data_IF_966566767562
#
_entry.id   IF_966566767562
#
_cell.length_a   1.000
_cell.length_b   1.000
_cell.length_c   1.000
_cell.angle_alpha   90.00
_cell.angle_beta   90.00
_cell.angle_gamma   90.00
#
_symmetry.space_group_name_H-M   'P 1'
#
loop_
_entity.id
_entity.type
_entity.pdbx_description
1 polymer ?
#
# COMPACT_ATOMS: atom_id res chain seq x y z
N UNK A 1 -2.05 -11.28 16.94
CA UNK A 1 -1.97 -11.02 18.27
C UNK A 1 -1.05 -11.72 19.37
N UNK A 2 -0.33 -12.70 18.82
CA UNK A 2 0.98 -13.27 19.21
C UNK A 2 2.34 -13.01 19.31
N UNK A 3 1.98 -11.31 18.46
CA UNK A 3 3.13 -11.37 17.87
C UNK A 3 4.61 -11.54 17.91
N UNK A 4 4.67 -12.82 16.71
CA UNK A 4 5.61 -13.81 16.32
C UNK A 4 5.44 -13.28 14.86
N UNK A 5 6.82 -13.04 14.84
CA UNK A 5 6.86 -12.84 13.27
C UNK A 5 7.97 -13.83 12.77
N UNK A 6 7.19 -14.09 11.31
CA UNK A 6 7.96 -15.14 10.92
C UNK A 6 8.89 -15.00 9.69
N UNK A 7 10.22 -15.38 9.30
CA UNK A 7 10.65 -15.23 8.35
C UNK A 7 10.74 -13.73 7.58
N UNK A 8 10.77 -12.32 7.85
CA UNK A 8 10.37 -11.05 7.36
C UNK A 8 11.65 -10.95 6.30
N UNK A 9 11.08 -10.96 5.00
CA UNK A 9 11.99 -10.96 3.71
C UNK A 9 12.84 -9.47 4.00
N UNK A 10 13.22 -9.11 4.99
CA UNK A 10 14.61 -7.80 4.77
C UNK A 10 15.18 -8.28 6.44
N UNK A 11 15.06 -9.23 7.35
CA UNK A 11 15.45 -8.83 8.40
C UNK A 11 15.77 -10.73 8.54
N UNK A 12 17.61 -10.80 9.02
CA UNK A 12 17.75 -12.11 9.51
C UNK A 12 17.27 -12.92 10.41
N UNK A 13 15.91 -13.11 10.24
CA UNK A 13 15.25 -13.40 11.66
C UNK A 13 14.73 -14.49 11.09
N UNK A 14 14.48 -15.70 11.83
CA UNK A 14 13.50 -16.72 12.18
C UNK A 14 11.88 -16.41 12.34
N UNK A 15 11.67 -17.88 12.79
CA UNK A 15 10.63 -17.34 13.54
C UNK A 15 11.16 -16.74 15.46
N UNK A 16 10.61 -15.17 15.70
CA UNK A 16 10.68 -14.37 16.11
C UNK A 16 9.30 -14.48 17.32
N UNK A 17 9.42 -14.48 18.38
CA UNK A 17 8.41 -14.09 19.45
C UNK A 17 8.97 -12.62 19.85
N UNK A 18 8.62 -11.22 18.92
CA UNK A 18 9.25 -10.25 19.12
C UNK A 18 8.27 -9.64 20.02
N UNK A 19 6.69 -9.96 20.15
CA UNK A 19 5.98 -9.29 21.61
C UNK A 19 6.60 -9.48 22.43
N UNK A 20 6.64 -11.04 23.09
CA UNK A 20 6.86 -11.54 24.44
C UNK A 20 8.69 -10.78 25.08
N UNK A 21 9.76 -11.05 23.90
CA UNK A 21 10.74 -10.20 23.87
C UNK A 21 10.76 -8.82 24.78
N UNK A 22 9.86 -7.94 23.70
CA UNK A 22 9.53 -6.61 24.25
C UNK A 22 8.94 -6.10 25.39
N UNK A 23 7.85 -7.13 25.84
CA UNK A 23 7.54 -7.27 26.94
C UNK A 23 8.48 -7.68 28.30
N UNK A 24 9.16 -8.44 27.94
CA UNK A 24 10.54 -8.87 29.11
C UNK A 24 11.66 -7.68 29.37
N UNK A 25 11.18 -6.56 28.34
CA UNK A 25 12.30 -5.82 28.40
C UNK A 25 11.81 -4.12 29.13
N UNK A 26 10.42 -4.01 28.56
CA UNK A 26 10.09 -2.92 28.56
C UNK A 26 8.69 -2.68 30.00
N UNK A 27 8.40 -4.08 30.08
CA UNK A 27 7.45 -4.27 31.41
C UNK A 27 6.06 -3.83 30.85
N UNK A 28 5.99 -3.81 29.91
CA UNK A 28 4.68 -2.66 29.39
C UNK A 28 3.74 -3.95 28.48
N UNK A 29 2.50 -3.26 28.34
CA UNK A 29 1.73 -4.06 26.91
C UNK A 29 2.53 -3.88 25.88
N UNK A 30 2.42 -4.65 25.06
CA UNK A 30 2.78 -5.35 23.62
C UNK A 30 1.86 -5.59 22.59
N UNK A 31 1.74 -4.62 21.40
CA UNK A 31 1.03 -5.09 20.26
C UNK A 31 1.86 -4.64 19.12
N UNK A 32 2.25 -6.00 18.73
CA UNK A 32 2.79 -5.96 16.74
C UNK A 32 1.33 -6.39 15.89
N UNK A 33 1.28 -4.91 15.04
CA UNK A 33 0.54 -5.20 13.76
C UNK A 33 1.21 -4.81 12.50
N UNK A 34 0.73 -5.59 11.44
CA UNK A 34 1.23 -4.98 10.44
C UNK A 34 1.09 -4.03 9.38
N UNK A 35 1.85 -3.32 9.15
CA UNK A 35 2.42 -1.80 8.54
C UNK A 35 1.34 -1.34 7.94
N UNK A 36 0.96 -1.97 6.93
CA UNK A 36 -0.57 -1.78 5.85
C UNK A 36 -1.74 -1.35 6.60
N UNK A 37 -1.71 -2.25 7.94
CA UNK A 37 -3.13 -2.34 9.07
C UNK A 37 -2.68 -1.15 9.52
N UNK A 38 -1.55 -0.79 10.53
CA UNK A 38 -1.38 0.03 11.50
C UNK A 38 -1.80 1.76 10.66
N UNK A 39 -0.96 1.64 9.66
CA UNK A 39 -1.16 2.93 8.16
C UNK A 39 -2.62 2.79 8.16
N UNK A 40 -3.57 2.19 8.18
CA UNK A 40 -5.06 2.06 7.74
C UNK A 40 -5.69 2.54 9.04
N UNK A 41 -5.50 1.91 10.25
CA UNK A 41 -5.49 2.47 11.28
C UNK A 41 -5.54 4.14 11.59
N UNK A 42 -4.41 4.32 11.49
CA UNK A 42 -3.90 5.66 11.50
C UNK A 42 -4.93 6.89 10.68
N UNK A 43 -5.09 6.66 9.45
CA UNK A 43 -5.49 7.61 8.54
C UNK A 43 -7.05 7.54 8.67
N UNK A 44 -7.67 6.04 8.96
CA UNK A 44 -9.12 6.13 9.61
C UNK A 44 -9.38 6.59 10.68
N UNK A 45 -8.36 6.62 11.69
CA UNK A 45 -8.62 7.60 13.01
C UNK A 45 -7.93 9.15 13.05
N UNK A 46 -7.13 9.94 12.16
CA UNK A 46 -6.40 11.00 12.75
C UNK A 46 -6.39 10.99 10.89
N UNK A 47 -6.59 10.74 9.86
CA UNK A 47 -6.39 11.33 8.24
C UNK A 47 -7.61 11.69 7.58
N UNK A 48 -7.02 10.86 6.33
CA UNK A 48 -7.90 10.90 5.18
C UNK A 48 -9.38 10.03 5.11
N UNK A 49 -8.81 9.24 5.91
CA UNK A 49 -9.93 8.09 6.52
C UNK A 49 -10.95 8.36 7.42
N UNK A 50 -10.95 9.50 8.21
CA UNK A 50 -12.08 9.99 9.38
C UNK A 50 -13.47 10.23 8.37
N UNK A 51 -13.80 9.18 9.98
CA UNK A 51 -15.25 9.11 9.50
C UNK A 51 -16.23 8.03 8.28
N UNK A 52 -15.04 7.41 7.84
CA UNK A 52 -15.37 5.90 6.61
C UNK A 52 -15.91 4.75 7.63
N UNK A 53 -16.94 4.53 7.52
CA UNK A 53 -16.87 2.86 7.84
C UNK A 53 -16.34 1.87 7.35
N UNK A 54 -16.25 2.01 5.85
CA UNK A 54 -15.71 0.67 5.20
C UNK A 54 -14.62 1.35 4.41
N UNK A 55 -12.70 1.57 4.39
CA UNK A 55 -11.90 2.12 4.10
C UNK A 55 -10.82 0.63 3.62
N UNK A 56 -10.04 1.25 2.42
CA UNK A 56 -9.16 0.83 2.35
C UNK A 56 -7.86 1.70 2.50
N UNK A 57 -7.12 1.32 2.87
CA UNK A 57 -5.83 2.07 2.47
C UNK A 57 -4.60 1.19 2.07
N UNK A 58 -3.79 1.80 1.31
CA UNK A 58 -2.86 0.68 0.30
C UNK A 58 -1.23 1.65 -0.04
N UNK A 59 -0.57 0.15 1.09
CA UNK A 59 0.40 1.09 1.38
C UNK A 59 1.85 2.20 0.27
N UNK A 60 1.65 1.67 -1.06
CA UNK A 60 2.58 2.36 -1.79
C UNK A 60 3.59 2.94 -1.08
N UNK A 61 4.23 1.71 -1.48
CA UNK A 61 5.82 2.12 -0.22
C UNK A 61 7.06 1.50 -1.17
N UNK A 62 7.62 0.87 -0.40
CA UNK A 62 8.20 -0.28 -0.77
C UNK A 62 8.42 -1.54 -1.30
N UNK A 63 6.74 -1.86 -1.03
CA UNK A 63 5.69 -2.92 -1.49
C UNK A 63 4.98 -2.37 -2.00
N UNK A 64 3.25 -3.00 -2.20
CA UNK A 64 2.18 -2.67 -1.87
C UNK A 64 1.54 -4.14 -1.21
N UNK A 65 0.72 -3.36 -0.12
CA UNK A 65 -0.10 -4.18 0.83
C UNK A 65 -1.36 -3.41 1.07
N UNK A 66 -2.18 -3.61 1.56
CA UNK A 66 -3.30 -3.46 2.00
C UNK A 66 -4.08 -3.20 3.64
N UNK A 67 -4.42 -2.01 4.28
CA UNK A 67 -5.19 -2.49 5.70
C UNK A 67 -6.71 -2.18 4.92
N UNK A 68 -7.53 -2.79 5.15
CA UNK A 68 -9.13 -2.97 4.97
C UNK A 68 -9.62 -2.88 6.23
N UNK A 69 -10.81 -1.67 6.93
CA UNK A 69 -11.75 -1.56 7.23
C UNK A 69 -13.27 -1.74 7.27
N UNK A 70 -13.83 -2.46 7.23
CA UNK A 70 -15.18 -3.30 7.17
C UNK A 70 -15.83 -3.23 8.62
N UNK A 71 -16.72 -2.34 8.18
CA UNK A 71 -18.35 -1.59 9.38
C UNK A 71 -17.01 -0.83 10.83
N UNK A 72 -16.53 -0.12 10.30
CA UNK A 72 -15.26 0.46 11.29
C UNK A 72 -14.75 -0.48 12.42
N UNK A 73 -14.05 -1.44 11.48
CA UNK A 73 -13.11 -2.32 11.98
C UNK A 73 -11.94 -3.20 11.40
N UNK A 74 -10.12 -3.13 11.56
CA UNK A 74 -10.10 -3.72 11.04
C UNK A 74 -9.84 -5.03 10.65
N UNK A 75 -10.09 -5.04 9.56
CA UNK A 75 -10.22 -6.97 9.20
C UNK A 75 -8.76 -7.39 8.42
N UNK A 76 -8.30 -8.57 9.22
CA UNK A 76 -7.33 -9.33 9.36
C UNK A 76 -7.28 -10.62 8.79
N UNK A 77 -8.73 -10.73 8.42
CA UNK A 77 -8.94 -12.76 8.28
C UNK A 77 -8.52 -13.58 8.93
N UNK A 78 -8.32 -14.81 8.12
CA UNK A 78 -8.43 -16.22 9.24
C UNK A 78 -7.07 -16.03 9.81
N UNK A 79 -6.11 -15.59 8.87
CA UNK A 79 -4.54 -16.09 9.57
C UNK A 79 -3.76 -14.56 10.13
N UNK A 80 -4.95 -13.63 9.87
CA UNK A 80 -3.89 -12.32 9.75
C UNK A 80 -3.54 -11.46 8.65
N UNK A 81 -3.07 -11.93 7.81
CA UNK A 81 -2.29 -11.74 6.42
C UNK A 81 -3.94 -11.55 5.40
N UNK A 82 -4.82 -10.74 5.61
CA UNK A 82 -5.80 -10.03 4.93
C UNK A 82 -4.57 -8.85 4.37
N UNK A 83 -5.20 -8.76 3.04
CA UNK A 83 -4.62 -7.43 2.69
C UNK A 83 -3.31 -7.24 2.14
N UNK A 84 -2.95 -8.96 1.25
CA UNK A 84 -1.60 -8.73 0.46
C UNK A 84 -2.11 -9.03 -0.48
N UNK A 85 -2.77 -7.97 -1.38
CA UNK A 85 -3.19 -7.26 -2.86
C UNK A 85 -2.00 -6.86 -3.52
N UNK A 86 -1.08 -6.94 -3.10
CA UNK A 86 0.24 -6.74 -3.81
C UNK A 86 0.41 -8.15 -4.44
N UNK A 87 0.18 -9.48 -3.67
CA UNK A 87 0.53 -10.71 -4.97
C UNK A 87 -0.97 -11.12 -5.79
N UNK A 88 -1.79 -9.99 -5.87
CA UNK A 88 -2.87 -10.36 -7.21
C UNK A 88 -1.66 -10.52 -7.94
N UNK A 89 -1.78 -11.34 -8.94
CA UNK A 89 -1.64 -11.32 -10.69
C UNK A 89 -2.66 -10.17 -11.52
N UNK A 90 -2.19 -8.90 -11.79
CA UNK A 90 -2.96 -7.94 -12.58
C UNK A 90 -2.93 -7.65 -14.10
N UNK A 91 -1.65 -8.75 -14.61
CA UNK A 91 -1.18 -8.47 -15.91
C UNK A 91 -0.63 -10.24 -16.11
N UNK A 92 -0.71 -10.75 -17.25
CA UNK A 92 -0.21 -12.35 -17.92
C UNK A 92 1.28 -12.00 -17.86
N UNK A 93 1.72 -10.86 -18.03
CA UNK A 93 3.18 -10.76 -18.27
C UNK A 93 4.26 -9.26 -17.21
N UNK A 94 4.74 -8.99 -16.87
CA UNK A 94 5.32 -7.97 -16.18
C UNK A 94 6.82 -8.09 -15.26
N UNK A 95 7.36 -7.28 -14.78
CA UNK A 95 8.65 -7.60 -14.17
C UNK A 95 8.09 -8.67 -12.75
N UNK A 96 9.29 -9.22 -12.38
CA UNK A 96 9.18 -10.35 -11.29
C UNK A 96 9.48 -9.88 -10.08
N UNK A 97 8.17 -9.78 -9.12
CA UNK A 97 8.43 -9.08 -7.73
C UNK A 97 8.01 -10.05 -7.06
N UNK A 98 8.84 -10.56 -5.93
CA UNK A 98 8.29 -11.82 -5.27
C UNK A 98 7.99 -13.10 -5.79
N UNK A 99 9.00 -13.42 -6.69
CA UNK A 99 8.58 -14.78 -7.56
C UNK A 99 7.38 -15.07 -8.48
N UNK A 100 6.60 -13.57 -8.63
CA UNK A 100 5.40 -13.76 -9.40
C UNK A 100 6.06 -12.59 -10.76
N UNK A 101 5.36 -12.63 -11.78
CA UNK A 101 5.95 -12.28 -13.35
C UNK A 101 4.19 -11.28 -13.03
N UNK A 102 4.01 -10.28 -13.17
CA UNK A 102 2.83 -9.21 -13.73
C UNK A 102 1.97 -9.01 -12.22
N UNK A 103 2.28 -9.46 -10.94
CA UNK A 103 1.94 -9.39 -9.45
C UNK A 103 1.88 -7.51 -9.51
N UNK A 104 0.67 -7.10 -8.86
CA UNK A 104 0.53 -5.79 -8.62
C UNK A 104 1.07 -4.77 -8.22
N UNK A 105 2.24 -5.74 -6.92
CA UNK A 105 3.34 -4.79 -6.50
C UNK A 105 4.25 -4.20 -7.59
N UNK A 106 4.43 -5.36 -8.72
CA UNK A 106 5.25 -4.90 -9.55
C UNK A 106 5.30 -3.69 -10.98
N UNK A 107 3.99 -3.77 -10.44
CA UNK A 107 3.65 -2.17 -10.99
C UNK A 107 3.42 -0.63 -10.31
N UNK A 108 3.52 -0.97 -9.29
CA UNK A 108 2.46 0.27 -8.26
C UNK A 108 3.68 0.61 -7.34
N UNK A 109 4.48 -0.44 -6.57
CA UNK A 109 5.17 -0.25 -5.26
C UNK A 109 6.17 0.46 -6.23
N UNK A 110 7.37 1.17 -5.00
CA UNK A 110 8.46 1.36 -4.99
C UNK A 110 9.54 0.43 -5.57
N UNK A 111 9.89 -0.43 -5.24
CA UNK A 111 10.42 -1.48 -5.72
C UNK A 111 9.89 -2.11 -7.31
N UNK A 112 8.46 -1.97 -7.56
CA UNK A 112 7.92 -2.37 -8.87
C UNK A 112 7.99 -1.32 -9.67
N UNK A 113 8.16 -0.06 -9.96
CA UNK A 113 7.93 0.80 -10.72
C UNK A 113 9.52 0.71 -11.34
N UNK A 114 10.77 0.99 -10.20
CA UNK A 114 12.16 0.64 -10.84
C UNK A 114 12.21 -0.62 -11.79
N UNK A 115 11.69 -1.19 -11.02
CA UNK A 115 11.49 -2.91 -11.84
C UNK A 115 10.84 -2.42 -13.50
N UNK A 116 9.76 -2.16 -13.28
CA UNK A 116 8.81 -1.62 -14.66
C UNK A 116 9.72 -0.68 -15.57
N UNK A 117 10.67 0.01 -15.12
CA UNK A 117 11.28 1.35 -15.88
C UNK A 117 12.26 0.23 -16.66
N UNK A 118 13.07 -0.87 -15.95
CA UNK A 118 13.83 -1.24 -16.46
C UNK A 118 13.57 -2.48 -17.37
N UNK A 119 12.52 -3.22 -17.14
CA UNK A 119 11.87 -4.06 -17.75
C UNK A 119 11.08 -3.48 -19.12
N UNK A 120 10.95 -2.00 -19.10
CA UNK A 120 9.94 -1.63 -20.08
C UNK A 120 11.11 -0.52 -21.27
N UNK A 121 12.48 -0.39 -20.75
CA UNK A 121 13.58 0.34 -21.76
C UNK A 121 14.50 -0.14 -20.70
N UNK A 122 15.35 -1.25 -21.02
CA UNK A 122 16.50 -1.84 -20.39
C UNK A 122 17.49 -0.79 -20.78
N UNK A 123 18.28 -0.08 -22.04
CA UNK A 123 18.62 0.47 -22.49
C UNK A 123 18.54 1.67 -21.98
N UNK A 124 17.57 2.23 -21.15
CA UNK A 124 17.91 3.72 -20.89
C UNK A 124 17.80 3.87 -19.04
N UNK A 125 17.15 2.64 -18.37
CA UNK A 125 17.02 2.27 -16.82
C UNK A 125 17.78 1.29 -16.71
N UNK A 126 19.26 1.31 -16.36
CA UNK A 126 19.48 0.20 -15.54
C UNK A 126 18.89 -0.29 -14.41
N UNK A 127 19.40 -1.96 -13.81
CA UNK A 127 18.47 -2.88 -12.77
C UNK A 127 18.74 -2.11 -11.31
N UNK A 128 19.47 -1.05 -11.56
CA UNK A 128 19.57 -0.36 -10.02
C UNK A 128 19.08 1.02 -9.94
N UNK A 129 18.02 1.32 -11.15
CA UNK A 129 16.84 2.67 -11.13
C UNK A 129 16.37 2.57 -9.91
N UNK A 130 16.26 3.52 -9.14
CA UNK A 130 15.24 4.39 -8.05
C UNK A 130 13.64 4.65 -8.96
N UNK A 131 12.64 4.21 -8.11
CA UNK A 131 11.68 5.06 -8.43
C UNK A 131 11.48 6.63 -8.14
N UNK A 132 12.24 7.09 -7.71
CA UNK A 132 12.87 8.54 -6.85
C UNK A 132 13.64 9.44 -7.85
N UNK A 133 14.46 8.37 -8.98
CA UNK A 133 15.28 9.23 -10.10
C UNK A 133 14.34 9.08 -10.69
N UNK A 134 12.86 7.79 -10.98
CA UNK A 134 11.92 7.93 -12.09
C UNK A 134 11.19 9.11 -12.37
N UNK A 135 11.15 9.50 -10.98
CA UNK A 135 9.68 10.43 -10.55
C UNK A 135 10.76 11.97 -10.70
N UNK A 136 11.84 12.10 -10.17
CA UNK A 136 12.81 13.04 -10.81
C UNK A 136 12.67 13.37 -12.45
N UNK A 137 13.22 12.42 -13.25
CA UNK A 137 13.31 12.44 -14.81
C UNK A 137 11.65 12.69 -15.21
N UNK A 138 10.85 12.44 -14.78
CA UNK A 138 9.58 12.53 -15.47
C UNK A 138 9.34 14.14 -15.17
N UNK A 139 9.24 14.80 -13.72
CA UNK A 139 9.11 16.16 -13.46
C UNK A 139 10.02 16.75 -14.60
N UNK A 140 11.25 16.64 -14.95
CA UNK A 140 12.11 16.91 -15.80
C UNK A 140 11.69 16.59 -17.36
N UNK A 141 10.50 16.33 -17.44
CA UNK A 141 10.13 16.03 -18.72
C UNK A 141 10.66 14.57 -19.58
N UNK A 142 11.00 13.76 -19.20
CA UNK A 142 12.06 12.55 -19.37
C UNK A 142 10.91 11.65 -20.26
N UNK A 143 10.35 11.55 -21.68
CA UNK A 143 9.52 11.36 -22.03
C UNK A 143 9.30 9.40 -21.19
N UNK A 144 10.01 8.68 -21.59
CA UNK A 144 10.58 7.31 -21.06
C UNK A 144 10.14 7.11 -19.51
N UNK A 145 10.63 7.93 -18.60
CA UNK A 145 10.17 8.19 -17.01
C UNK A 145 8.42 8.34 -17.26
N UNK A 146 7.83 9.25 -18.28
CA UNK A 146 6.65 9.61 -18.02
C UNK A 146 5.77 8.64 -18.40
N UNK A 147 6.24 7.74 -19.62
CA UNK A 147 5.66 6.25 -20.16
C UNK A 147 5.37 5.33 -19.04
N UNK A 148 6.97 4.82 -18.20
CA UNK A 148 6.61 4.32 -17.41
C UNK A 148 6.14 4.36 -15.99
N UNK A 149 5.48 5.83 -15.70
CA UNK A 149 4.56 6.46 -14.55
C UNK A 149 3.55 5.90 -15.35
N UNK A 150 2.95 6.41 -16.57
CA UNK A 150 1.77 6.46 -16.82
C UNK A 150 1.26 5.01 -17.23
N UNK A 151 2.60 3.95 -17.26
CA UNK A 151 1.93 2.54 -17.41
C UNK A 151 1.68 1.89 -15.65
N UNK A 152 2.18 2.26 -14.99
CA UNK A 152 1.91 2.07 -13.32
C UNK A 152 0.48 2.75 -13.21
N UNK A 153 0.34 4.00 -13.43
CA UNK A 153 -0.95 4.80 -12.69
C UNK A 153 -2.55 3.89 -13.62
N UNK A 154 -1.76 3.14 -14.96
CA UNK A 154 -3.07 2.22 -15.82
C UNK A 154 -2.99 1.17 -14.78
N UNK A 155 -2.16 0.62 -14.10
CA UNK A 155 -2.25 -0.79 -13.19
C UNK A 155 -2.36 -0.29 -11.98
N UNK A 156 -2.60 0.82 -11.21
CA UNK A 156 -2.97 1.43 -9.95
C UNK A 156 -4.37 1.46 -10.37
N UNK A 157 -4.64 1.94 -11.41
CA UNK A 157 -6.69 2.23 -11.89
C UNK A 157 -7.39 0.65 -11.90
N UNK A 158 -6.40 -0.15 -12.46
CA UNK A 158 -6.87 -1.31 -12.75
C UNK A 158 -6.77 -1.64 -11.13
N UNK A 159 -6.01 -1.78 -10.65
CA UNK A 159 -6.19 -2.96 -9.40
C UNK A 159 -7.18 -2.34 -8.04
N UNK A 160 -7.39 -0.92 -8.17
CA UNK A 160 -8.43 -0.17 -7.74
C UNK A 160 -9.46 -0.46 -8.06
N UNK A 161 -10.19 -0.27 -9.10
CA UNK A 161 -11.15 -1.00 -9.54
C UNK A 161 -11.81 -2.02 -9.52
N UNK A 162 -10.84 -3.16 -9.14
CA UNK A 162 -11.21 -4.29 -8.24
C UNK A 162 -11.82 -4.12 -6.80
N UNK A 163 -11.22 -3.38 -6.22
CA UNK A 163 -10.99 -3.25 -4.77
C UNK A 163 -12.80 -2.76 -4.61
N UNK A 164 -12.61 -1.52 -5.45
CA UNK A 164 -14.08 -0.60 -5.50
C UNK A 164 -14.84 -1.98 -5.46
N UNK A 165 -14.95 -2.50 -6.70
CA UNK A 165 -16.11 -3.45 -6.73
C UNK A 165 -16.55 -4.72 -6.08
N UNK A 166 -15.00 -5.40 -5.62
CA UNK A 166 -15.56 -6.66 -4.50
C UNK A 166 -15.71 -5.83 -2.82
N UNK A 167 -15.19 -4.33 -2.41
CA UNK A 167 -15.65 -4.13 -1.37
C UNK A 167 -16.69 -2.80 -0.78
N UNK A 168 -17.29 -2.06 -2.16
CA UNK A 168 -17.64 -0.57 -2.00
C UNK A 168 -17.42 -0.09 -1.60
N UNK A 169 -15.62 0.40 -0.89
CA UNK A 169 -15.73 1.33 0.20
C UNK A 169 -16.07 2.79 0.12
N UNK A 170 -15.99 3.38 1.12
CA UNK A 170 -16.55 4.96 1.58
C UNK A 170 -15.24 5.22 0.69
N UNK A 171 -13.87 5.40 1.02
CA UNK A 171 -12.47 5.28 0.73
C UNK A 171 -11.56 4.53 0.17
N UNK A 172 -10.69 5.20 -1.16
CA UNK A 172 -9.20 4.17 -1.19
C UNK A 172 -8.03 5.41 -0.75
N UNK A 173 -7.27 5.04 0.67
CA UNK A 173 -6.51 5.92 0.95
C UNK A 173 -4.98 5.39 0.15
N UNK A 174 -4.12 6.50 -0.39
CA UNK A 174 -2.93 6.03 -1.25
C UNK A 174 -1.60 6.52 -0.08
N UNK A 175 -0.88 5.33 -0.32
CA UNK A 175 0.56 6.20 0.86
C UNK A 175 1.41 6.74 0.28
N UNK A 176 2.38 6.59 0.88
CA UNK A 176 3.27 7.85 0.97
C UNK A 176 4.29 8.15 -0.38
N UNK A 177 3.95 6.87 -1.38
CA UNK A 177 4.23 7.51 -2.80
C UNK A 177 3.96 8.16 -3.70
N UNK A 178 2.30 8.03 -3.28
CA UNK A 178 1.42 8.28 -3.67
C UNK A 178 1.43 10.28 -4.35
N UNK A 179 1.97 11.07 -3.31
CA UNK A 179 2.46 12.13 -3.19
C UNK A 179 3.87 12.41 -3.77
N UNK A 180 4.52 11.63 -3.94
CA UNK A 180 6.01 11.93 -4.52
C UNK A 180 6.14 11.70 -5.72
N UNK A 181 4.56 11.10 -6.29
CA UNK A 181 4.88 10.87 -8.07
C UNK A 181 3.94 12.08 -8.33
N UNK A 182 4.65 12.77 -9.45
CA UNK A 182 3.33 13.38 -10.74
C UNK A 182 2.06 13.15 -10.52
N UNK A 183 1.53 14.33 -11.01
CA UNK A 183 -0.33 14.33 -10.16
C UNK A 183 -0.97 13.33 -11.75
N UNK A 184 -0.42 13.56 -13.15
CA UNK A 184 -0.39 12.99 -14.21
C UNK A 184 -0.40 11.14 -13.72
N UNK A 185 0.28 10.88 -13.07
CA UNK A 185 0.25 9.52 -12.54
C UNK A 185 -0.73 8.81 -11.82
N UNK A 186 -1.84 10.04 -11.09
CA UNK A 186 -3.21 9.52 -10.47
C UNK A 186 -4.34 9.69 -11.06
N UNK A 187 -3.82 10.84 -12.15
CA UNK A 187 -5.00 11.35 -13.14
C UNK A 187 -5.04 10.00 -14.24
N UNK A 188 -4.09 9.40 -14.57
CA UNK A 188 -4.02 7.85 -15.40
C UNK A 188 -4.83 7.10 -14.51
N UNK A 189 -4.40 7.09 -13.33
CA UNK A 189 -5.61 5.82 -12.65
C UNK A 189 -6.95 6.36 -12.41
N UNK A 190 -7.39 7.41 -12.09
CA UNK A 190 -8.60 7.79 -12.59
C UNK A 190 -9.40 7.50 -13.83
N UNK A 191 -8.62 8.00 -14.76
CA UNK A 191 -9.03 7.49 -16.04
C UNK A 191 -9.27 5.97 -16.49
N UNK A 192 -8.60 4.97 -15.45
CA UNK A 192 -8.96 3.27 -15.84
C UNK A 192 -9.98 3.37 -14.81
N UNK A 193 -10.22 3.77 -13.30
CA UNK A 193 -11.48 3.26 -12.36
C UNK A 193 -12.77 3.55 -12.90
N UNK A 194 -12.77 5.07 -13.78
CA UNK A 194 -14.29 5.67 -14.71
C UNK A 194 -14.47 4.18 -15.40
N UNK A 195 -13.45 3.80 -16.19
CA UNK A 195 -14.01 3.12 -17.00
C UNK A 195 -14.37 1.48 -16.58
N UNK A 196 -13.51 0.99 -15.63
CA UNK A 196 -13.42 -0.54 -15.09
C UNK A 196 -13.99 -0.59 -14.11
N UNK A 197 -14.54 0.23 -13.13
CA UNK A 197 -15.21 0.21 -11.91
C UNK A 197 -16.96 0.36 -12.43
N UNK A 198 -17.80 -0.27 -11.39
CA UNK A 198 -19.33 -0.12 -11.45
C UNK A 198 -19.82 1.24 -10.65
N UNK A 199 -20.35 1.97 -11.89
CA UNK A 199 -21.00 3.76 -11.31
C UNK A 199 -21.25 3.88 -10.45
N UNK A 200 -22.10 3.51 -9.60
CA UNK A 200 -22.60 3.68 -8.46
C UNK A 200 -21.19 3.27 -7.26
N UNK A 201 -20.62 1.96 -7.47
CA UNK A 201 -19.64 1.93 -6.12
C UNK A 201 -18.60 2.71 -6.21
N UNK A 202 -18.55 3.27 -7.68
CA UNK A 202 -17.09 4.16 -7.87
C UNK A 202 -17.72 5.65 -7.20
N UNK A 203 -18.97 6.15 -7.54
CA UNK A 203 -19.33 7.45 -6.77
C UNK A 203 -19.61 7.74 -5.18
N UNK A 204 -19.55 6.59 -4.80
CA UNK A 204 -19.14 6.15 -3.26
C UNK A 204 -18.24 5.93 -2.90
N UNK A 205 -17.47 5.43 -3.58
CA UNK A 205 -16.03 5.60 -3.11
C UNK A 205 -15.15 6.79 -3.44
N UNK A 206 -14.60 7.23 -2.45
CA UNK A 206 -13.19 8.71 -2.78
C UNK A 206 -11.68 7.83 -2.59
N UNK A 207 -11.37 8.36 -4.17
CA UNK A 207 -9.90 7.94 -4.28
C UNK A 207 -8.90 9.28 -3.92
N UNK A 208 -8.36 8.96 -2.52
CA UNK A 208 -7.39 10.45 -1.78
C UNK A 208 -6.06 9.72 -1.30
N UNK A 209 -5.10 10.78 -1.44
CA UNK A 209 -4.09 10.56 -1.04
C UNK A 209 -3.80 11.10 0.47
N UNK A 210 -2.71 10.17 1.01
CA UNK A 210 -2.99 10.24 2.61
C UNK A 210 -2.86 11.55 3.03
N UNK A 211 -3.53 12.11 4.71
CA UNK A 211 -2.90 13.15 4.85
C UNK A 211 -2.23 13.63 5.80
N UNK A 212 -1.54 12.04 6.23
CA UNK A 212 -0.58 12.15 7.40
C UNK A 212 1.10 12.18 6.94
N UNK A 213 0.94 12.04 5.67
CA UNK A 213 2.12 12.30 5.02
C UNK A 213 3.71 11.49 5.89
N UNK A 214 4.24 12.05 6.26
CA UNK A 214 5.79 11.79 6.76
C UNK A 214 5.69 11.61 8.06
N UNK A 215 4.66 11.62 8.76
CA UNK A 215 4.10 10.97 10.27
C UNK A 215 3.46 10.01 10.08
N UNK A 216 2.93 9.72 8.82
CA UNK A 216 2.16 8.27 8.89
C UNK A 216 2.58 6.83 9.93
N UNK A 217 4.14 7.08 9.54
CA UNK A 217 4.73 5.71 10.11
C UNK A 217 4.65 5.96 11.95
N UNK A 218 5.00 7.14 12.35
CA UNK A 218 4.68 7.44 13.93
C UNK A 218 3.60 7.25 14.26
N UNK A 219 2.01 7.92 13.74
CA UNK A 219 1.35 7.67 13.83
C UNK A 219 0.54 6.48 14.05
N UNK A 220 0.88 5.27 13.03
CA UNK A 220 0.62 4.02 12.87
C UNK A 220 1.33 3.18 14.41
N UNK A 221 2.39 3.69 14.60
CA UNK A 221 3.15 3.17 15.82
C UNK A 221 2.20 3.52 17.30
N UNK A 222 2.00 4.66 17.16
CA UNK A 222 1.47 5.09 18.34
C UNK A 222 -0.25 4.61 18.64
N UNK A 223 -0.86 4.59 17.41
CA UNK A 223 -2.47 4.01 17.46
C UNK A 223 -2.43 2.43 17.96
N UNK A 224 -0.93 2.05 17.54
CA UNK A 224 -0.82 0.17 17.47
C UNK A 224 -1.05 0.38 19.38
N UNK A 225 0.28 0.86 19.80
CA UNK A 225 0.23 0.65 21.42
C UNK A 225 -0.16 1.50 22.07
N UNK A 226 -1.46 2.42 21.30
CA UNK A 226 -2.65 2.87 22.41
C UNK A 226 -3.70 2.00 22.39
N UNK A 227 -4.01 0.69 21.36
CA UNK A 227 -5.03 -0.11 21.77
C UNK A 227 -3.87 -1.04 22.29
N UNK A 228 -3.26 -1.33 22.52
CA UNK A 228 -2.38 -2.43 23.31
C UNK A 228 -3.00 -1.93 25.15
N UNK A 229 -2.32 -0.47 25.02
CA UNK A 229 -2.75 -0.08 26.32
C UNK A 229 -4.49 0.14 26.74
N UNK A 230 -4.96 0.83 26.26
CA UNK A 230 -6.63 0.80 26.58
C UNK A 230 -7.64 -0.24 26.37
N UNK A 231 -6.76 -1.75 25.62
CA UNK A 231 -7.50 -2.81 25.44
C UNK A 231 -8.39 -2.74 24.55
N UNK A 232 -8.18 -1.88 23.68
CA UNK A 232 -9.31 -1.94 22.27
C UNK A 232 -8.49 -2.21 21.22
N UNK A 233 -9.70 -3.56 20.32
CA UNK A 233 -9.41 -4.07 19.39
C UNK A 233 -10.52 -3.02 18.25
N UNK A 234 -9.45 -2.57 17.57
CA UNK A 234 -9.76 -2.06 16.09
C UNK A 234 -10.09 -3.03 15.24
#
# INVERSE_FOLDING_TARGET
>A
EKGIIFNPPHLPWGKVNLKKSLEDVFKCPVRIEHDAKACALAEWKFGAGRGCKNMIFLTLGTGLGAGIIIDGKIYRGSTGLAGEVGHIRIAEKGPVVYGKAGSWEAFCSGKGIAKLAHFMFPEVFGENVTTKEISEKAFKGDEHAIRVLKESGKYLGLGISILIDIFNPDAVVLGNLSWRLPRFWLDRALEVIEKESLENTRKACRIVRNELKDKLGDIAALIVAESAWKKVKY
#
